data_IF_263429359008
#
_entry.id   IF_263429359008
#
_cell.length_a   1.000
_cell.length_b   1.000
_cell.length_c   1.000
_cell.angle_alpha   90.00
_cell.angle_beta   90.00
_cell.angle_gamma   90.00
#
_symmetry.space_group_name_H-M   'P 1'
#
loop_
_entity.id
_entity.type
_entity.pdbx_description
1 polymer ?
#
# COMPACT_ATOMS: atom_id res chain seq x y z
N UNK A 1 12.77 25.81 1.18
CA UNK A 1 13.51 24.13 0.99
C UNK A 1 12.74 23.73 2.01
N UNK A 2 11.24 23.06 1.06
CA UNK A 2 10.91 21.78 1.75
C UNK A 2 11.97 20.88 3.06
N UNK A 3 11.71 20.61 4.19
CA UNK A 3 12.29 20.18 5.24
C UNK A 3 11.79 18.30 5.31
N UNK A 4 11.96 18.40 4.11
CA UNK A 4 11.49 16.14 4.15
C UNK A 4 12.00 15.35 5.12
N UNK A 5 13.68 15.94 5.17
CA UNK A 5 13.75 14.61 6.50
C UNK A 5 12.94 14.54 7.48
N UNK A 6 12.62 15.97 8.10
CA UNK A 6 11.24 16.27 9.47
C UNK A 6 10.59 15.04 9.18
N UNK A 7 9.64 15.52 7.84
CA UNK A 7 8.18 14.96 7.81
C UNK A 7 8.42 13.01 8.08
N UNK A 8 9.63 12.97 7.37
CA UNK A 8 9.75 11.34 6.99
C UNK A 8 10.45 10.91 8.66
N UNK A 9 11.17 11.46 9.73
CA UNK A 9 11.62 11.02 10.63
C UNK A 9 10.35 11.39 11.43
N UNK A 10 9.55 12.17 11.59
CA UNK A 10 8.31 12.12 12.52
C UNK A 10 7.05 11.22 12.15
N UNK A 11 7.42 10.77 10.88
CA UNK A 11 6.40 9.23 10.15
C UNK A 11 6.93 8.18 11.51
N UNK A 12 8.33 8.24 10.90
CA UNK A 12 9.35 6.86 11.73
C UNK A 12 8.99 6.56 13.21
N UNK A 13 8.75 8.08 13.66
CA UNK A 13 8.92 7.84 15.56
C UNK A 13 7.25 7.57 15.45
N UNK A 14 6.16 8.04 14.36
CA UNK A 14 4.74 7.37 14.61
C UNK A 14 4.58 5.91 14.56
N UNK A 15 5.57 5.29 13.65
CA UNK A 15 6.09 3.72 13.15
C UNK A 15 6.29 2.98 14.60
N UNK A 16 7.04 3.45 15.84
CA UNK A 16 7.80 2.68 16.27
C UNK A 16 6.80 1.58 16.94
N UNK A 17 5.52 1.61 16.99
CA UNK A 17 4.36 0.90 17.72
C UNK A 17 3.35 0.50 16.48
N UNK A 18 4.13 -0.18 15.18
CA UNK A 18 3.10 -0.22 13.81
C UNK A 18 2.46 0.94 13.54
N UNK A 19 2.63 1.35 12.92
CA UNK A 19 1.71 2.67 11.90
C UNK A 19 0.06 2.30 11.85
N UNK A 20 -0.67 3.10 12.34
CA UNK A 20 -2.10 2.74 12.40
C UNK A 20 -2.59 3.64 11.50
N UNK A 21 -3.71 2.59 10.94
CA UNK A 21 -4.53 3.80 9.93
C UNK A 21 -4.97 5.18 10.20
N UNK A 22 -5.39 5.42 11.89
CA UNK A 22 -5.68 6.64 12.15
C UNK A 22 -4.31 7.48 11.97
N UNK A 23 -3.31 7.17 12.20
CA UNK A 23 -2.05 8.23 12.16
C UNK A 23 -1.73 7.74 10.31
N UNK A 24 -1.45 7.02 10.14
CA UNK A 24 -1.58 7.43 8.73
C UNK A 24 -2.25 8.30 7.77
N UNK A 25 -3.83 8.55 7.55
CA UNK A 25 -4.30 9.66 7.67
C UNK A 25 -4.30 10.77 7.82
N UNK A 26 -4.03 11.17 9.63
CA UNK A 26 -3.66 12.23 9.89
C UNK A 26 -2.08 12.86 9.07
N UNK A 27 -0.98 11.94 9.06
CA UNK A 27 -0.30 12.06 8.25
C UNK A 27 -0.15 12.74 7.11
N UNK A 28 -0.65 12.03 6.67
CA UNK A 28 -1.63 12.53 5.13
C UNK A 28 -2.37 14.38 4.58
N UNK A 29 -2.97 14.25 5.58
CA UNK A 29 -3.91 15.23 5.72
C UNK A 29 -2.47 16.37 6.72
N UNK A 30 -1.81 16.35 7.11
CA UNK A 30 -1.10 17.17 7.98
C UNK A 30 0.07 17.89 6.65
N UNK A 31 0.15 16.73 5.73
CA UNK A 31 1.47 16.92 4.54
C UNK A 31 1.38 16.89 3.27
N UNK A 32 0.12 17.04 3.30
CA UNK A 32 -0.72 17.73 1.56
C UNK A 32 -0.28 18.30 0.76
N UNK A 33 -0.10 19.74 1.42
CA UNK A 33 0.79 21.27 0.91
C UNK A 33 2.12 20.31 0.37
N UNK A 34 2.84 19.91 1.25
CA UNK A 34 4.22 19.98 1.17
C UNK A 34 4.68 18.61 0.04
N UNK A 35 3.43 18.18 -0.44
CA UNK A 35 3.31 16.50 -1.06
C UNK A 35 3.50 17.20 -2.36
N UNK A 36 2.20 17.98 -2.31
CA UNK A 36 2.42 18.89 -3.86
C UNK A 36 3.46 19.79 -4.39
N UNK A 37 4.19 20.60 -3.18
CA UNK A 37 5.37 21.14 -3.55
C UNK A 37 6.74 20.24 -3.83
N UNK A 38 6.31 19.24 -2.81
CA UNK A 38 7.93 18.48 -3.55
C UNK A 38 7.73 17.61 -4.53
N UNK A 39 6.40 17.53 -5.59
CA UNK A 39 6.10 16.96 -7.11
C UNK A 39 6.80 18.44 -7.96
N UNK A 40 6.45 19.53 -7.38
CA UNK A 40 6.80 20.38 -8.37
C UNK A 40 8.18 21.08 -8.00
N UNK A 41 9.01 20.82 -6.86
CA UNK A 41 10.69 20.65 -6.66
C UNK A 41 11.24 19.52 -7.26
N UNK A 42 10.60 17.91 -7.39
CA UNK A 42 11.44 17.19 -7.76
C UNK A 42 12.25 17.33 -9.05
N UNK A 43 13.76 16.84 -9.14
CA UNK A 43 14.60 17.14 -10.15
C UNK A 43 14.09 15.65 -10.85
N UNK A 44 13.53 14.38 -10.43
CA UNK A 44 12.94 13.33 -11.20
C UNK A 44 12.03 13.70 -12.18
N UNK A 45 11.06 14.80 -11.96
CA UNK A 45 9.59 14.92 -12.63
C UNK A 45 8.51 13.32 -12.69
N UNK A 46 9.40 12.59 -12.18
CA UNK A 46 8.30 11.11 -12.79
C UNK A 46 6.74 11.52 -12.59
N UNK A 47 6.91 12.14 -11.08
CA UNK A 47 5.44 12.39 -10.56
C UNK A 47 4.92 13.69 -11.10
N UNK A 48 5.47 14.46 -11.67
CA UNK A 48 4.63 15.48 -12.18
C UNK A 48 3.87 15.11 -13.88
N UNK A 49 4.80 14.31 -14.58
CA UNK A 49 4.66 13.54 -16.07
C UNK A 49 3.01 13.25 -15.49
N UNK A 50 3.20 12.02 -14.41
CA UNK A 50 2.09 11.26 -14.28
C UNK A 50 0.99 12.26 -14.12
N UNK A 51 1.17 13.18 -13.11
CA UNK A 51 -0.20 14.04 -12.63
C UNK A 51 -0.29 14.63 -13.66
N UNK A 52 0.33 15.66 -14.53
CA UNK A 52 -0.31 16.60 -15.58
C UNK A 52 0.05 16.35 -16.77
N UNK A 53 0.33 14.85 -17.15
CA UNK A 53 0.48 14.55 -18.40
C UNK A 53 0.06 13.17 -18.55
N UNK A 54 -0.65 12.63 -17.57
CA UNK A 54 -1.13 11.09 -17.93
C UNK A 54 -0.37 9.72 -18.05
N UNK A 55 0.95 9.96 -18.11
CA UNK A 55 1.94 8.99 -18.15
C UNK A 55 1.42 7.72 -16.73
N UNK A 56 1.70 6.42 -17.29
CA UNK A 56 1.44 5.85 -16.12
C UNK A 56 3.30 6.03 -15.31
N UNK A 57 2.91 5.68 -14.33
CA UNK A 57 4.55 6.20 -13.15
C UNK A 57 5.18 4.90 -13.10
N UNK A 58 6.21 5.02 -14.27
CA UNK A 58 7.49 3.52 -14.29
C UNK A 58 7.92 3.60 -12.93
N UNK A 59 8.47 1.97 -12.74
CA UNK A 59 9.17 1.80 -11.52
C UNK A 59 10.57 3.00 -11.68
N UNK A 60 10.54 2.85 -10.27
CA UNK A 60 11.95 4.11 -10.17
C UNK A 60 13.33 3.77 -10.46
N UNK A 61 13.81 3.54 -11.46
CA UNK A 61 15.24 2.92 -11.84
C UNK A 61 16.45 3.42 -11.56
N UNK A 62 16.24 4.84 -10.37
CA UNK A 62 17.44 5.80 -9.54
C UNK A 62 18.34 4.60 -9.71
N UNK A 63 19.69 4.53 -9.37
CA UNK A 63 20.45 3.47 -8.26
C UNK A 63 20.08 4.47 -6.95
N UNK A 64 20.24 5.69 -6.74
CA UNK A 64 20.19 6.12 -5.62
C UNK A 64 19.02 7.70 -5.59
N UNK A 65 18.22 7.25 -4.84
CA UNK A 65 16.51 8.18 -4.35
C UNK A 65 16.94 9.53 -4.18
N UNK A 66 16.83 10.59 -4.88
CA UNK A 66 16.90 12.13 -3.78
C UNK A 66 16.05 11.97 -2.82
N UNK A 67 16.11 12.68 -1.68
CA UNK A 67 14.89 12.71 -0.24
C UNK A 67 13.45 13.70 -0.75
N UNK A 68 13.61 13.86 -1.66
CA UNK A 68 11.97 14.08 -2.45
C UNK A 68 11.64 13.36 -3.46
N UNK A 69 12.04 12.59 -3.94
CA UNK A 69 11.79 11.57 -4.22
C UNK A 69 11.03 10.53 -3.15
N UNK A 70 11.67 9.91 -2.37
CA UNK A 70 12.04 8.98 -1.29
C UNK A 70 10.51 9.72 -0.86
N UNK A 71 10.07 10.79 -0.19
CA UNK A 71 9.24 11.55 0.36
C UNK A 71 7.53 11.34 -0.46
N UNK A 72 7.56 11.65 -1.98
CA UNK A 72 6.93 11.37 -2.33
C UNK A 72 6.21 10.00 -3.10
N UNK A 73 6.92 9.03 -2.89
CA UNK A 73 6.73 7.52 -2.83
C UNK A 73 6.25 7.07 -1.65
N UNK A 74 6.82 7.67 -0.68
CA UNK A 74 6.35 7.33 0.80
C UNK A 74 5.07 7.57 0.67
N UNK A 75 4.37 9.45 0.62
CA UNK A 75 3.37 9.72 0.48
C UNK A 75 2.66 9.05 -0.23
N UNK A 76 2.61 8.47 -1.65
CA UNK A 76 2.03 7.49 -2.78
C UNK A 76 1.44 6.39 -2.12
N UNK A 77 2.26 5.79 -1.23
CA UNK A 77 2.53 4.16 -0.84
C UNK A 77 1.10 4.42 0.38
N UNK A 78 1.78 5.68 1.44
CA UNK A 78 0.26 5.52 2.49
C UNK A 78 -0.92 6.03 2.30
N UNK A 79 -0.80 6.71 1.28
CA UNK A 79 -2.15 7.31 0.71
C UNK A 79 -3.16 5.66 0.34
N UNK A 80 -2.25 5.31 -0.84
CA UNK A 80 -2.47 3.86 -1.78
C UNK A 80 -2.93 2.84 -0.95
N UNK A 81 -2.21 2.29 0.50
CA UNK A 81 -2.31 1.65 1.89
C UNK A 81 -3.77 2.35 2.65
N UNK A 82 -4.17 3.70 2.16
CA UNK A 82 -5.60 4.40 3.08
C UNK A 82 -6.79 3.68 2.01
N UNK A 83 -6.29 3.30 1.12
CA UNK A 83 -7.57 2.90 -0.19
C UNK A 83 -7.87 1.68 -0.18
N UNK A 84 -6.67 0.60 -0.07
CA UNK A 84 -7.12 -0.48 0.56
C UNK A 84 -7.85 -0.56 1.78
N UNK A 85 -7.54 -0.03 2.74
CA UNK A 85 -7.68 0.15 3.88
C UNK A 85 -9.62 0.15 3.79
N UNK A 86 -9.91 0.93 3.22
CA UNK A 86 -11.08 1.27 2.75
C UNK A 86 -12.08 0.19 2.34
N UNK A 87 -11.46 -0.90 1.99
CA UNK A 87 -12.29 -1.90 1.39
C UNK A 87 -12.22 -2.83 2.45
N UNK A 88 -11.73 -3.00 3.30
CA UNK A 88 -11.61 -3.43 5.10
C UNK A 88 -13.12 -4.35 4.90
N UNK A 89 -14.37 -3.52 5.08
CA UNK A 89 -15.51 -3.85 4.97
C UNK A 89 -15.85 -4.96 3.86
N UNK A 90 -15.29 -4.67 2.50
CA UNK A 90 -15.97 -4.84 1.64
C UNK A 90 -15.39 -6.54 1.53
N UNK A 91 -14.10 -6.63 1.98
CA UNK A 91 -13.94 -7.93 2.14
C UNK A 91 -14.09 -8.63 3.75
N UNK A 92 -14.52 -8.01 4.45
CA UNK A 92 -15.27 -8.42 5.34
C UNK A 92 -16.20 -9.40 4.50
N UNK A 93 -17.63 -8.94 4.41
CA UNK A 93 -18.65 -9.14 3.65
C UNK A 93 -17.98 -10.96 2.71
N UNK A 94 -17.09 -10.57 1.84
CA UNK A 94 -17.18 -11.52 0.74
C UNK A 94 -16.31 -12.71 1.41
N UNK A 95 -15.34 -12.51 2.98
CA UNK A 95 -15.18 -13.62 3.41
C UNK A 95 -16.40 -14.27 4.51
N UNK A 96 -17.38 -13.60 4.86
CA UNK A 96 -17.96 -14.42 5.20
C UNK A 96 -19.43 -15.19 4.00
N UNK A 97 -19.35 -14.66 3.12
CA UNK A 97 -20.20 -15.49 1.85
C UNK A 97 -19.17 -16.95 1.80
N UNK A 98 -17.62 -16.17 1.71
CA UNK A 98 -16.49 -17.48 1.45
C UNK A 98 -17.00 -18.41 2.76
N UNK A 99 -16.86 -18.56 3.81
CA UNK A 99 -17.14 -19.04 4.79
C UNK A 99 -18.31 -20.08 4.74
N UNK A 100 -19.43 -19.39 4.34
CA UNK A 100 -20.67 -20.35 3.73
C UNK A 100 -20.50 -21.21 2.70
N UNK A 101 -19.73 -20.94 1.48
CA UNK A 101 -19.56 -21.62 0.16
C UNK A 101 -18.37 -22.33 0.10
N UNK A 102 -17.39 -22.58 1.14
CA UNK A 102 -15.99 -23.48 1.44
C UNK A 102 -15.69 -24.51 0.99
N UNK A 103 -17.06 -24.81 0.81
CA UNK A 103 -16.96 -26.68 0.87
C UNK A 103 -17.66 -27.14 -0.98
N UNK A 104 -18.06 -26.35 -1.30
CA UNK A 104 -18.56 -25.88 -2.25
C UNK A 104 -17.74 -26.02 -3.57
N UNK A 105 -17.32 -26.65 -4.70
CA UNK A 105 -16.35 -26.16 -5.74
C UNK A 105 -16.66 -25.47 -6.52
N UNK A 106 -18.08 -25.37 -7.17
CA UNK A 106 -18.97 -24.62 -8.20
C UNK A 106 -19.09 -23.24 -7.21
N UNK A 107 -19.85 -22.86 -6.43
CA UNK A 107 -19.89 -21.86 -5.50
C UNK A 107 -18.29 -21.04 -5.09
N UNK A 108 -17.49 -22.08 -5.06
CA UNK A 108 -16.49 -21.30 -4.78
C UNK A 108 -15.25 -20.92 -5.88
N UNK A 109 -16.00 -21.69 -7.22
CA UNK A 109 -15.14 -20.83 -8.61
C UNK A 109 -16.27 -19.14 -8.80
N UNK A 110 -17.86 -19.06 -8.76
CA UNK A 110 -17.90 -17.67 -9.13
C UNK A 110 -17.28 -16.82 -7.76
N UNK A 111 -17.56 -17.24 -6.73
CA UNK A 111 -17.06 -16.25 -5.60
C UNK A 111 -15.42 -15.66 -6.00
N UNK A 112 -14.79 -16.98 -6.76
CA UNK A 112 -13.24 -16.47 -7.24
C UNK A 112 -13.39 -15.32 -7.90
N UNK A 113 -14.39 -15.96 -9.35
CA UNK A 113 -14.28 -14.61 -10.08
C UNK A 113 -15.38 -13.37 -10.15
N UNK A 114 -16.20 -13.61 -8.86
CA UNK A 114 -16.50 -12.08 -8.53
C UNK A 114 -15.37 -11.28 -7.58
N UNK A 115 -14.42 -11.91 -6.67
CA UNK A 115 -13.66 -10.83 -5.88
C UNK A 115 -12.35 -10.49 -7.25
N UNK A 116 -12.21 -11.78 -8.47
CA UNK A 116 -11.13 -11.06 -8.55
C UNK A 116 -10.40 -10.05 -9.53
N UNK A 117 -11.15 -9.29 -9.62
CA UNK A 117 -11.14 -7.51 -10.70
C UNK A 117 -10.46 -6.77 -9.42
N UNK A 118 -10.81 -6.77 -8.19
CA UNK A 118 -11.30 -5.99 -6.79
C UNK A 118 -9.54 -6.53 -6.35
N UNK A 119 -9.66 -7.53 -5.99
CA UNK A 119 -8.01 -8.20 -5.39
C UNK A 119 -6.99 -8.38 -5.85
N UNK A 120 -6.89 -8.33 -7.37
CA UNK A 120 -5.85 -8.67 -8.13
C UNK A 120 -4.87 -7.16 -8.15
N UNK A 121 -5.79 -6.19 -7.91
CA UNK A 121 -5.09 -4.29 -7.83
C UNK A 121 -4.96 -4.16 -6.38
N UNK A 122 -5.15 -5.40 -5.44
CA UNK A 122 -4.27 -4.98 -4.33
C UNK A 122 -2.92 -5.58 -4.01
N UNK A 123 -2.02 -5.14 -3.60
CA UNK A 123 -1.03 -5.09 -3.05
C UNK A 123 -0.11 -4.82 -1.86
N UNK A 124 0.18 -6.11 -1.04
CA UNK A 124 1.05 -5.59 0.47
C UNK A 124 1.91 -6.00 0.62
N UNK A 125 3.24 -5.60 0.76
CA UNK A 125 4.55 -6.02 1.00
C UNK A 125 4.24 -6.81 2.81
N UNK A 126 4.63 -7.95 2.72
CA UNK A 126 4.58 -8.50 3.95
C UNK A 126 6.49 -9.05 4.10
N UNK A 127 6.99 -8.76 4.78
CA UNK A 127 8.06 -9.65 5.07
C UNK A 127 8.50 -11.36 5.51
N UNK A 128 9.17 -11.55 5.86
CA UNK A 128 9.36 -13.05 6.28
C UNK A 128 9.08 -13.80 7.49
N UNK A 129 8.74 -12.26 8.34
CA UNK A 129 7.64 -12.82 9.71
C UNK A 129 6.24 -12.47 9.59
N UNK A 130 5.84 -12.31 8.02
CA UNK A 130 4.49 -11.76 8.01
C UNK A 130 4.15 -10.14 8.98
N UNK A 131 5.19 -9.51 8.90
CA UNK A 131 4.67 -7.94 9.17
C UNK A 131 4.66 -6.97 7.55
N UNK A 132 3.28 -6.50 8.00
CA UNK A 132 3.42 -5.35 6.63
C UNK A 132 3.82 -4.14 6.49
N UNK A 133 4.65 -3.49 5.32
CA UNK A 133 5.66 -2.82 5.81
C UNK A 133 5.50 -2.00 4.55
N UNK A 134 6.01 -0.96 4.57
CA UNK A 134 6.90 0.17 2.75
C UNK A 134 8.45 0.17 3.19
N UNK A 135 8.95 -0.16 2.05
CA UNK A 135 10.43 -0.35 2.15
C UNK A 135 11.14 -0.12 0.55
N UNK A 136 11.97 1.02 0.94
CA UNK A 136 12.55 1.55 -0.27
C UNK A 136 14.18 1.40 0.06
N UNK A 137 14.63 0.13 -0.57
CA UNK A 137 16.30 0.11 -0.22
C UNK A 137 17.21 1.25 -1.24
N UNK A 138 16.68 1.69 -2.09
CA UNK A 138 17.42 2.73 -2.76
C UNK A 138 17.42 4.17 -2.37
N UNK A 139 17.17 4.08 -1.13
CA UNK A 139 17.21 5.34 -0.41
C UNK A 139 18.28 5.16 0.51
N UNK A 140 18.92 6.24 1.12
CA UNK A 140 20.09 6.64 1.84
C UNK A 140 19.83 7.31 3.15
N UNK A 141 20.08 6.86 4.07
CA UNK A 141 19.45 5.35 4.93
C UNK A 141 18.34 4.68 3.93
N UNK A 142 18.53 3.43 4.18
CA UNK A 142 17.01 2.30 3.78
C UNK A 142 15.99 2.65 4.47
N UNK A 143 14.80 3.39 3.84
CA UNK A 143 13.29 3.64 4.77
C UNK A 143 12.60 2.06 4.86
N UNK A 144 12.10 2.26 5.92
CA UNK A 144 11.66 1.15 6.45
C UNK A 144 10.32 1.62 7.23
N UNK A 145 8.96 1.88 7.31
CA UNK A 145 7.85 2.15 7.78
C UNK A 145 6.69 0.97 8.34
N UNK A 146 7.27 0.04 9.22
CA UNK A 146 5.86 -0.90 9.46
C UNK A 146 4.55 -0.09 10.10
N UNK A 147 3.66 -1.45 9.37
CA UNK A 147 2.36 -0.65 9.23
C UNK A 147 1.53 -1.64 10.09
N UNK A 148 0.40 -1.26 10.59
CA UNK A 148 -0.44 -2.44 11.57
C UNK A 148 -1.19 -3.16 10.78
N UNK A 149 -0.97 -4.58 10.55
CA UNK A 149 -1.38 -5.31 10.03
C UNK A 149 -2.37 -5.74 10.29
N UNK A 150 -3.30 -5.38 11.51
CA UNK A 150 -4.36 -5.73 11.67
C UNK A 150 -5.76 -4.99 11.32
N UNK A 151 -5.24 -3.64 10.98
CA UNK A 151 -5.60 -2.40 10.31
C UNK A 151 -6.75 -3.17 8.64
N UNK A 152 -5.88 -4.36 8.47
CA UNK A 152 -6.13 -4.96 7.11
C UNK A 152 -6.65 -6.21 6.97
N UNK A 153 -7.09 -7.23 8.16
CA UNK A 153 -7.19 -8.45 8.36
C UNK A 153 -8.06 -8.98 7.78
N UNK A 154 -9.01 -8.86 6.87
CA UNK A 154 -9.99 -9.05 6.16
C UNK A 154 -9.59 -9.15 4.93
N UNK A 155 -8.97 -7.73 4.25
CA UNK A 155 -8.02 -7.97 2.76
C UNK A 155 -6.96 -8.73 3.35
N UNK A 156 -6.49 -9.24 3.81
CA UNK A 156 -5.25 -10.26 4.32
C UNK A 156 -5.72 -11.58 3.86
N UNK A 157 -6.75 -12.24 5.26
CA UNK A 157 -7.32 -13.53 4.69
C UNK A 157 -8.19 -13.51 3.25
N UNK A 158 -8.54 -13.20 2.72
CA UNK A 158 -9.19 -12.87 1.24
C UNK A 158 -8.25 -13.08 0.10
N UNK A 159 -7.00 -12.38 0.40
CA UNK A 159 -5.36 -12.61 -0.39
C UNK A 159 -5.22 -14.17 -0.03
N UNK A 160 -4.86 -14.09 0.73
CA UNK A 160 -4.31 -15.81 1.28
C UNK A 160 -5.53 -16.71 0.77
N UNK A 161 -6.58 -16.63 1.07
CA UNK A 161 -7.91 -17.59 0.26
C UNK A 161 -7.88 -17.51 -1.51
N UNK A 162 -7.31 -16.43 -2.01
CA UNK A 162 -7.19 -16.02 -3.62
C UNK A 162 -6.56 -16.92 -3.88
N UNK A 163 -5.06 -16.37 -3.38
CA UNK A 163 -3.74 -16.82 -3.95
C UNK A 163 -3.71 -18.26 -4.07
N UNK A 164 -4.33 -18.89 -2.59
CA UNK A 164 -3.94 -20.67 -2.30
C UNK A 164 -4.86 -21.34 -3.02
N UNK A 165 -6.01 -20.57 -4.09
CA UNK A 165 -7.21 -21.40 -5.11
C UNK A 165 -6.35 -21.07 -6.03
N UNK A 166 -5.88 -19.84 -6.73
CA UNK A 166 -5.50 -19.80 -7.40
C UNK A 166 -4.21 -20.77 -8.15
N UNK A 167 -2.81 -20.62 -7.27
CA UNK A 167 -1.63 -21.04 -7.70
C UNK A 167 -1.10 -22.50 -7.23
N UNK A 168 -1.99 -23.03 -5.72
CA UNK A 168 -1.58 -24.04 -5.24
C UNK A 168 -2.80 -24.74 -5.71
N UNK A 169 -4.38 -24.50 -5.88
CA UNK A 169 -5.45 -25.53 -6.09
C UNK A 169 -5.27 -25.56 -7.78
N UNK A 170 -4.60 -24.44 -8.32
CA UNK A 170 -5.06 -24.53 -10.03
C UNK A 170 -6.33 -24.38 -10.11
N UNK A 171 -7.25 -23.26 -9.54
CA UNK A 171 -8.56 -23.07 -10.08
C UNK A 171 -8.37 -22.00 -11.15
#
# INVERSE_FOLDING_TARGET
MLNVSAYIDELLQLSKGNLRICRMNWWLLKYEDEFEKAIEQTSCKKWQRWLYNGEHPYPCVCPKREKLCVFIDLYRELDRLTQVQRLENFFHEYFQKFELIKDSKESLKNWMNDIRPTISSIYLLLDKNDNLKIRFYNSDPVLEVNINKNDYKYTLLCLDIFNYNMYVRGM
#
